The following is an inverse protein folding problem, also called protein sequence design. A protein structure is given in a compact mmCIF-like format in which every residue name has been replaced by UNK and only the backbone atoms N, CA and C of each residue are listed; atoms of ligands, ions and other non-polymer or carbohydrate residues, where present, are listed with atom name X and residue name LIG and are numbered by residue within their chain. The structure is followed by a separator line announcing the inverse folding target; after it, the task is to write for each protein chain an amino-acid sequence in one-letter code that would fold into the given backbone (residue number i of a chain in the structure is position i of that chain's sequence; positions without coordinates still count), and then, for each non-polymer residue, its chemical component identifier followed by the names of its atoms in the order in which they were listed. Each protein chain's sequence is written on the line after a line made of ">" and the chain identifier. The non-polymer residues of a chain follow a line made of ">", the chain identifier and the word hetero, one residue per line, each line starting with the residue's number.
data_IF_879232937323
#
_entry.id   IF_879232937323
#
_cell.length_a   1.000
_cell.length_b   1.000
_cell.length_c   1.000
_cell.angle_alpha   90.00
_cell.angle_beta   90.00
_cell.angle_gamma   90.00
#
_symmetry.space_group_name_H-M   'P 1'
#
loop_
_entity.id
_entity.type
_entity.pdbx_description
1 polymer ?
#
# COMPACT_ATOMS: atom_id res chain seq x y z
N UNK A 1 3.33 -14.81 13.07
CA UNK A 1 4.36 -14.29 13.09
C UNK A 1 5.03 -12.64 12.66
N UNK A 2 5.21 -11.62 13.08
CA UNK A 2 5.69 -9.96 12.86
C UNK A 2 7.11 -10.50 12.08
N UNK A 3 6.85 -9.98 10.73
CA UNK A 3 7.69 -9.57 10.01
C UNK A 3 8.33 -8.46 9.61
N UNK A 4 9.64 -7.59 9.36
CA UNK A 4 9.98 -6.39 8.94
C UNK A 4 9.28 -6.50 7.74
N UNK A 5 8.13 -5.89 6.62
CA UNK A 5 7.63 -5.67 5.76
C UNK A 5 8.09 -4.23 5.02
N UNK A 6 8.02 -3.99 3.57
CA UNK A 6 8.64 -2.52 2.98
C UNK A 6 7.05 -2.40 2.13
N UNK A 7 6.37 -1.18 2.65
CA UNK A 7 5.01 -0.98 1.74
C UNK A 7 5.50 -0.97 0.16
N UNK A 8 4.98 -1.51 -0.88
CA UNK A 8 5.10 -1.57 -2.51
C UNK A 8 5.40 -0.01 -2.86
N UNK A 9 3.85 0.28 -2.50
CA UNK A 9 3.34 1.86 -2.64
C UNK A 9 4.37 2.58 -2.53
N UNK A 10 4.53 3.32 -0.98
CA UNK A 10 4.66 4.44 -0.43
C UNK A 10 6.31 4.31 0.20
N UNK A 11 6.66 2.87 0.17
CA UNK A 11 7.82 2.46 0.77
C UNK A 11 8.15 2.18 2.12
N UNK A 12 7.36 2.61 3.03
CA UNK A 12 7.25 2.31 4.16
C UNK A 12 7.88 0.99 5.12
N UNK A 13 8.75 1.51 6.07
CA UNK A 13 9.18 -0.19 6.94
C UNK A 13 8.39 -0.26 7.66
N UNK A 14 7.71 -1.14 8.03
CA UNK A 14 6.69 -1.41 9.63
C UNK A 14 7.04 -2.94 10.03
N UNK A 15 6.35 -3.34 10.88
CA UNK A 15 6.40 -4.43 11.47
C UNK A 15 5.00 -5.18 11.34
N UNK A 16 4.64 -6.43 10.71
CA UNK A 16 3.73 -6.75 10.19
C UNK A 16 3.69 -8.27 9.37
N UNK A 17 2.84 -8.34 8.26
CA UNK A 17 2.88 -9.35 7.32
C UNK A 17 1.98 -9.58 6.13
N UNK A 18 1.36 -10.48 5.73
CA UNK A 18 0.47 -10.85 4.91
C UNK A 18 -0.65 -10.06 5.23
N UNK A 19 -1.60 -9.67 4.64
CA UNK A 19 -2.92 -8.91 5.27
C UNK A 19 -2.98 -7.66 5.88
N UNK A 20 -1.80 -7.30 6.24
CA UNK A 20 -1.69 -6.10 7.43
C UNK A 20 -1.20 -4.72 6.46
N UNK A 21 -2.45 -3.94 7.16
CA UNK A 21 -1.90 -2.35 6.45
C UNK A 21 -1.36 -1.34 6.55
N UNK A 22 -0.42 -0.89 5.56
CA UNK A 22 0.45 -0.06 5.90
C UNK A 22 0.16 1.40 6.65
N UNK A 23 1.05 1.31 7.55
CA UNK A 23 0.80 2.54 8.75
C UNK A 23 0.30 4.04 7.88
N UNK A 24 0.94 4.27 6.73
CA UNK A 24 1.01 5.41 5.79
C UNK A 24 -0.22 5.60 5.20
N UNK A 25 0.29 4.74 4.17
CA UNK A 25 -0.98 4.65 2.94
C UNK A 25 -2.33 3.79 2.88
N UNK A 26 -2.08 3.20 3.69
CA UNK A 26 -3.27 2.33 4.12
C UNK A 26 -3.34 1.43 2.90
N UNK A 27 -2.40 0.79 2.44
CA UNK A 27 -2.14 -0.12 1.50
C UNK A 27 -1.96 -1.32 2.17
N UNK A 28 -3.16 -2.69 2.23
CA UNK A 28 -3.34 -4.27 2.58
C UNK A 28 -2.32 -4.57 1.74
N UNK A 29 -1.13 -4.95 2.70
CA UNK A 29 0.11 -5.69 1.65
C UNK A 29 -0.85 -7.61 1.64
N UNK A 30 -0.27 -7.51 0.38
CA UNK A 30 -0.54 -8.79 -0.11
C UNK A 30 0.59 -10.15 -0.30
N UNK A 31 1.83 -9.96 -0.23
CA UNK A 31 3.19 -10.40 -0.30
C UNK A 31 3.17 -11.30 -1.39
N UNK A 32 2.28 -10.72 -2.48
CA UNK A 32 2.24 -11.18 -4.13
C UNK A 32 2.41 -9.81 -4.81
N UNK A 33 2.45 -8.39 -4.69
CA UNK A 33 2.13 -7.30 -5.00
C UNK A 33 3.61 -7.09 -6.59
N UNK A 34 4.29 -7.90 -7.01
CA UNK A 34 5.14 -8.30 -7.65
C UNK A 34 4.47 -8.81 -9.04
N UNK A 35 3.56 -9.39 -8.91
CA UNK A 35 3.21 -10.54 -9.38
C UNK A 35 1.86 -9.92 -10.03
N UNK A 36 1.59 -8.56 -9.39
CA UNK A 36 0.12 -7.93 -9.86
C UNK A 36 0.62 -6.85 -10.87
N UNK A 37 -0.12 -7.00 -12.01
CA UNK A 37 -0.15 -5.78 -13.22
C UNK A 37 -0.21 -4.50 -12.48
N UNK A 38 0.45 -3.69 -12.83
CA UNK A 38 0.64 -2.25 -12.37
C UNK A 38 -1.29 -1.70 -12.21
N UNK A 39 -1.99 -1.68 -13.42
CA UNK A 39 -3.21 -1.69 -13.50
C UNK A 39 -4.11 -2.72 -13.53
N UNK A 40 -3.80 -3.75 -12.74
CA UNK A 40 -4.67 -4.86 -12.44
C UNK A 40 -5.51 -4.79 -10.80
N UNK A 41 -6.99 -4.57 -10.66
CA UNK A 41 -7.56 -4.98 -9.83
C UNK A 41 -7.30 -5.88 -9.13
N UNK A 42 -6.91 -6.01 -7.95
CA UNK A 42 -7.19 -7.13 -6.88
C UNK A 42 -8.34 -6.36 -5.84
N UNK A 43 -8.67 -7.50 -4.82
CA UNK A 43 -9.97 -7.39 -4.18
C UNK A 43 -10.12 -6.18 -2.79
N UNK A 44 -8.49 -6.56 -2.00
CA UNK A 44 -8.05 -6.01 -1.00
C UNK A 44 -8.07 -4.54 -0.80
N UNK A 45 -7.51 -4.09 -2.25
CA UNK A 45 -7.19 -2.83 -2.04
C UNK A 45 -8.27 -2.33 -3.05
N UNK A 46 -8.52 -0.60 -2.54
CA UNK A 46 -9.83 -0.06 -3.25
C UNK A 46 -9.39 0.10 -4.40
N UNK A 47 -8.19 0.13 -4.86
CA UNK A 47 -7.14 1.07 -6.28
C UNK A 47 -6.30 -0.14 -6.44
N UNK A 48 -5.63 0.40 -7.81
CA UNK A 48 -4.32 -0.31 -8.62
C UNK A 48 -3.32 0.14 -8.04
N UNK A 49 -2.08 -0.52 -8.17
CA UNK A 49 -0.71 -0.06 -7.88
C UNK A 49 -0.70 1.04 -8.50
N UNK A 50 -0.63 1.38 -9.60
CA UNK A 50 -0.32 2.73 -10.53
C UNK A 50 -1.28 4.00 -9.43
N UNK A 51 -2.53 3.25 -9.06
CA UNK A 51 -3.25 4.70 -8.74
C UNK A 51 -2.72 5.08 -7.56
N UNK A 52 -2.28 3.80 -6.58
CA UNK A 52 -1.83 4.35 -5.49
C UNK A 52 -0.76 4.88 -5.26
N UNK A 53 0.24 4.85 -6.15
CA UNK A 53 1.16 5.65 -6.10
C UNK A 53 1.09 6.81 -6.29
N UNK A 54 0.26 7.13 -7.66
CA UNK A 54 0.11 8.71 -8.18
C UNK A 54 -0.61 9.12 -6.69
N UNK A 55 -1.72 8.58 -5.43
CA UNK A 55 -2.28 9.08 -4.52
C UNK A 55 -1.24 9.41 -3.47
N UNK A 56 -0.25 8.91 -2.95
CA UNK A 56 0.92 8.62 -2.33
C UNK A 56 1.70 10.24 -2.97
N UNK A 57 1.71 10.00 -3.90
CA UNK A 57 2.26 11.20 -4.55
C UNK A 57 1.57 12.71 -4.60
N UNK A 58 0.73 12.38 -4.56
CA UNK A 58 -0.34 13.63 -3.75
C UNK A 58 -0.54 13.60 -2.39
N UNK A 59 0.37 13.47 -1.88
CA UNK A 59 0.08 13.22 -0.34
C UNK A 59 -1.15 12.42 0.15
N UNK A 60 -1.85 11.87 -0.30
CA UNK A 60 -3.18 11.21 -0.08
C UNK A 60 -2.78 9.18 0.18
N UNK A 61 -3.73 8.99 1.07
CA UNK A 61 -3.48 7.24 1.10
C UNK A 61 -4.69 6.86 0.18
N UNK A 62 -4.85 5.27 0.29
CA UNK A 62 -5.40 4.94 -1.01
C UNK A 62 -7.05 5.00 -0.94
N UNK A 63 -7.20 5.54 -0.23
CA UNK A 63 -8.67 5.49 0.42
C UNK A 63 -9.19 7.28 -0.38
N UNK A 64 -8.18 8.20 -0.69
CA UNK A 64 -8.25 9.49 -0.90
C UNK A 64 -8.03 10.56 0.12
N UNK A 65 -7.95 9.77 1.43
CA UNK A 65 -7.38 11.22 2.49
C UNK A 65 -6.14 11.41 2.67
N UNK A 66 -5.99 12.80 3.18
CA UNK A 66 -4.23 13.03 3.32
C UNK A 66 -3.30 11.76 3.78
N UNK A 67 -2.48 11.70 3.53
CA UNK A 67 -1.47 11.22 4.62
C UNK A 67 -0.84 11.63 5.89
N UNK A 68 -0.85 10.83 6.82
CA UNK A 68 -0.35 10.69 8.40
C UNK A 68 1.01 11.87 8.21
N UNK A 69 0.74 13.24 8.82
CA UNK A 69 1.96 13.98 9.36
C UNK A 69 3.24 13.21 10.08
N UNK A 70 4.08 13.34 9.30
CA UNK A 70 5.72 12.84 9.77
C UNK A 70 6.23 13.48 10.96
#
# INVERSE_FOLDING_TARGET
>A
MSSKVKCPICGTEFEGGSFDDCPKCDWTFLGYENELGLDEKESSNPVTIRQAKELVEKGMNIWGEPLPKA
#
